data_IF_733244234364
#
_entry.id   IF_733244234364
#
_cell.length_a   1.000
_cell.length_b   1.000
_cell.length_c   1.000
_cell.angle_alpha   90.00
_cell.angle_beta   90.00
_cell.angle_gamma   90.00
#
_symmetry.space_group_name_H-M   'P 1'
#
loop_
_entity.id
_entity.type
_entity.pdbx_description
1 polymer ?
#
# COMPACT_ATOMS: atom_id res chain seq x y z
N UNK A 1 2.65 -0.25 -30.57
CA UNK A 1 2.06 -1.59 -31.30
C UNK A 1 0.76 -1.54 -30.41
N UNK A 2 -0.56 -1.72 -31.53
CA UNK A 2 -1.81 -2.54 -30.55
C UNK A 2 -1.33 -3.84 -30.91
N UNK A 3 -1.91 -4.60 -29.91
CA UNK A 3 -1.75 -6.24 -30.15
C UNK A 3 -2.88 -6.80 -30.16
N UNK A 4 -3.60 -6.88 -31.36
CA UNK A 4 -4.97 -7.60 -31.98
C UNK A 4 -5.57 -8.60 -30.91
N UNK A 5 -6.79 -8.70 -30.72
CA UNK A 5 -6.93 -9.70 -29.73
C UNK A 5 -6.75 -10.81 -30.05
N UNK A 6 -6.59 -11.30 -31.12
CA UNK A 6 -7.39 -12.86 -31.62
C UNK A 6 -5.99 -13.38 -31.60
N UNK A 7 -4.69 -13.06 -31.61
CA UNK A 7 -2.66 -14.01 -31.16
C UNK A 7 -2.56 -14.11 -30.19
N UNK A 8 -3.81 -14.40 -29.38
CA UNK A 8 -3.34 -15.71 -27.94
C UNK A 8 -4.38 -16.58 -27.72
N UNK A 9 -5.01 -17.01 -28.29
CA UNK A 9 -6.30 -18.07 -28.77
C UNK A 9 -5.35 -19.50 -29.77
N UNK A 10 -4.70 -18.80 -30.68
CA UNK A 10 -3.82 -19.34 -31.23
C UNK A 10 -2.29 -19.97 -30.82
N UNK A 11 -2.08 -19.84 -29.50
CA UNK A 11 -1.18 -20.19 -28.97
C UNK A 11 -0.85 -21.85 -28.66
N UNK A 12 0.71 -22.57 -29.42
CA UNK A 12 0.60 -23.81 -29.11
C UNK A 12 0.49 -24.19 -27.86
N UNK A 13 -0.45 -25.39 -28.19
CA UNK A 13 -0.79 -26.15 -26.81
C UNK A 13 0.72 -26.86 -26.24
N UNK A 14 1.13 -26.52 -24.89
CA UNK A 14 2.09 -26.80 -23.69
C UNK A 14 2.09 -28.43 -24.02
N UNK A 15 2.91 -29.22 -25.01
CA UNK A 15 3.11 -30.50 -25.20
C UNK A 15 3.97 -31.37 -24.26
N UNK A 16 3.90 -32.27 -24.19
CA UNK A 16 5.13 -33.06 -23.54
C UNK A 16 6.35 -33.14 -23.78
N UNK A 17 6.25 -32.73 -25.51
CA UNK A 17 7.87 -32.77 -26.26
C UNK A 17 8.28 -31.28 -25.60
N UNK A 18 7.77 -30.07 -25.30
CA UNK A 18 7.62 -28.96 -25.00
C UNK A 18 8.19 -29.14 -23.17
N UNK A 19 7.40 -29.85 -22.76
CA UNK A 19 7.93 -30.53 -20.94
C UNK A 19 9.68 -31.14 -20.76
N UNK A 20 9.52 -31.39 -21.97
CA UNK A 20 11.26 -32.79 -21.92
C UNK A 20 12.35 -31.70 -22.78
N UNK A 21 12.04 -30.28 -23.24
CA UNK A 21 12.95 -29.44 -23.24
C UNK A 21 12.85 -28.42 -22.85
N UNK A 22 12.23 -28.07 -21.41
CA UNK A 22 12.30 -27.19 -20.37
C UNK A 22 13.51 -27.62 -19.52
N UNK A 23 14.03 -25.75 -19.57
CA UNK A 23 15.08 -26.30 -18.75
C UNK A 23 15.03 -25.10 -17.05
N UNK A 24 15.65 -25.38 -16.30
CA UNK A 24 15.75 -24.70 -15.39
C UNK A 24 15.95 -23.31 -15.30
N UNK A 25 15.57 -21.93 -15.36
CA UNK A 25 16.01 -20.66 -15.49
C UNK A 25 17.51 -20.57 -15.05
N UNK A 26 17.64 -21.07 -14.10
CA UNK A 26 19.21 -20.88 -13.14
C UNK A 26 19.91 -21.62 -14.07
N UNK A 27 19.87 -22.47 -14.88
CA UNK A 27 20.91 -23.35 -15.92
C UNK A 27 21.27 -22.62 -17.02
N UNK A 28 20.42 -21.40 -17.72
CA UNK A 28 20.72 -20.84 -19.01
C UNK A 28 21.66 -20.08 -17.98
N UNK A 29 22.62 -19.64 -18.89
CA UNK A 29 23.69 -18.39 -17.96
C UNK A 29 23.35 -17.12 -18.80
N UNK A 30 22.62 -16.29 -19.34
CA UNK A 30 21.59 -15.49 -19.95
C UNK A 30 20.88 -15.23 -19.20
N UNK A 31 19.89 -15.93 -18.48
CA UNK A 31 18.76 -15.58 -17.99
C UNK A 31 19.12 -15.42 -15.99
N UNK A 32 19.99 -16.72 -15.75
CA UNK A 32 20.66 -16.47 -14.73
C UNK A 32 21.00 -15.45 -14.11
N UNK A 33 21.66 -15.11 -15.06
CA UNK A 33 22.45 -13.49 -14.79
C UNK A 33 21.41 -12.48 -14.08
N UNK A 34 20.06 -12.46 -15.07
CA UNK A 34 18.94 -11.52 -14.80
C UNK A 34 18.18 -12.19 -13.11
N UNK A 35 18.17 -13.68 -13.61
CA UNK A 35 17.19 -14.28 -12.20
C UNK A 35 18.04 -13.30 -10.69
N UNK A 36 19.54 -13.55 -11.14
CA UNK A 36 20.42 -13.20 -9.80
C UNK A 36 20.25 -11.65 -9.28
N UNK A 37 19.62 -10.81 -10.31
CA UNK A 37 19.27 -9.21 -10.04
C UNK A 37 18.11 -8.82 -10.09
N UNK A 38 17.71 -9.89 -8.73
CA UNK A 38 16.99 -9.67 -8.02
C UNK A 38 16.16 -8.30 -7.73
N UNK A 39 15.17 -8.14 -6.72
CA UNK A 39 14.52 -7.00 -6.34
C UNK A 39 15.83 -6.95 -4.97
N UNK A 40 16.67 -5.54 -5.22
CA UNK A 40 17.94 -5.44 -4.15
C UNK A 40 17.65 -6.15 -2.60
N UNK A 41 18.24 -6.22 -1.55
CA UNK A 41 17.89 -6.03 -0.47
C UNK A 41 17.01 -4.92 0.12
N UNK A 42 15.65 -4.66 0.73
CA UNK A 42 15.10 -3.93 1.12
C UNK A 42 15.32 -3.05 1.50
N UNK A 43 16.21 -1.70 1.27
CA UNK A 43 16.27 -0.90 1.47
C UNK A 43 15.59 -0.17 2.83
N UNK A 44 14.71 -0.04 3.11
CA UNK A 44 13.86 0.75 4.00
C UNK A 44 13.39 -0.22 5.44
N UNK A 45 13.44 0.04 6.46
CA UNK A 45 13.26 -0.86 7.88
C UNK A 45 11.68 -1.15 7.01
N UNK A 46 11.27 -2.43 7.53
CA UNK A 46 10.14 -2.98 7.27
C UNK A 46 9.07 -2.64 8.39
N UNK A 47 8.08 -2.16 7.46
CA UNK A 47 6.56 -1.57 8.44
C UNK A 47 6.22 -2.50 8.76
N UNK A 48 5.79 -2.56 10.25
CA UNK A 48 5.08 -3.77 10.81
C UNK A 48 3.80 -3.30 10.35
N UNK A 49 2.81 -4.29 10.12
CA UNK A 49 1.46 -4.40 9.80
C UNK A 49 0.53 -4.74 11.02
N UNK A 50 0.09 -3.75 11.59
CA UNK A 50 -1.06 -3.96 13.26
C UNK A 50 -2.11 -3.24 12.70
N UNK A 51 -3.36 -3.89 13.64
CA UNK A 51 -4.48 -3.59 13.36
C UNK A 51 -5.12 -2.51 14.31
N UNK A 52 -4.94 -1.87 14.23
CA UNK A 52 -5.55 -0.08 15.23
C UNK A 52 -6.72 0.22 14.77
N UNK A 53 -7.89 0.14 15.80
CA UNK A 53 -9.20 0.82 15.58
C UNK A 53 -8.61 2.41 16.12
N UNK A 54 -9.50 3.12 15.26
CA UNK A 54 -9.34 4.36 14.89
C UNK A 54 -10.99 5.01 15.14
N UNK A 55 -11.04 6.41 15.79
CA UNK A 55 -12.52 7.01 15.36
C UNK A 55 -13.07 7.10 13.79
N UNK A 56 -14.10 6.86 13.57
CA UNK A 56 -14.69 7.30 12.30
C UNK A 56 -14.43 8.83 12.06
N UNK A 57 -14.42 9.47 12.52
CA UNK A 57 -14.13 11.03 12.25
C UNK A 57 -12.34 10.92 11.82
N UNK A 58 -11.71 10.27 12.24
CA UNK A 58 -10.17 10.36 11.71
C UNK A 58 -10.43 9.74 10.46
N UNK A 59 -10.72 8.75 10.34
CA UNK A 59 -10.59 7.67 9.11
C UNK A 59 -11.42 8.44 7.79
N UNK A 60 -12.36 9.15 8.58
CA UNK A 60 -13.10 10.19 7.02
C UNK A 60 -12.10 11.25 6.42
N UNK A 61 -11.52 12.08 7.77
CA UNK A 61 -10.88 13.07 7.41
C UNK A 61 -9.89 12.66 6.82
N UNK A 62 -8.94 11.34 6.72
CA UNK A 62 -7.93 10.93 6.09
C UNK A 62 -8.26 10.54 4.73
N UNK A 63 -9.09 9.61 4.42
CA UNK A 63 -9.92 9.00 3.37
C UNK A 63 -10.29 10.37 2.43
N UNK A 64 -10.76 11.42 3.05
CA UNK A 64 -11.34 12.49 1.88
C UNK A 64 -9.97 12.90 1.58
N UNK A 65 -8.64 12.59 1.67
CA UNK A 65 -7.47 13.31 1.28
C UNK A 65 -7.28 12.39 -0.22
N UNK A 66 -7.93 11.28 -0.26
CA UNK A 66 -8.02 10.83 -1.46
C UNK A 66 -6.50 9.81 -1.08
N UNK A 67 -5.94 9.12 -2.37
CA UNK A 67 -4.79 8.01 -2.58
C UNK A 67 -3.96 7.99 -1.57
N UNK A 68 -3.06 7.01 -0.45
CA UNK A 68 -2.12 7.30 -0.06
C UNK A 68 -2.38 7.80 1.18
N UNK A 69 -3.52 7.90 2.30
CA UNK A 69 -4.53 8.23 3.04
C UNK A 69 -3.75 7.22 4.37
N UNK A 70 -3.52 6.04 4.73
CA UNK A 70 -2.71 5.20 5.29
C UNK A 70 -1.15 5.76 5.63
N UNK A 71 -0.82 6.30 4.61
CA UNK A 71 0.67 6.96 4.32
C UNK A 71 0.78 7.84 5.71
N UNK A 72 -0.49 8.94 4.89
CA UNK A 72 -0.48 10.39 5.92
C UNK A 72 -0.95 10.03 7.28
N UNK A 73 -1.61 9.15 7.79
CA UNK A 73 -1.92 9.14 8.99
C UNK A 73 -0.40 8.49 9.41
N UNK A 74 0.16 7.63 9.41
CA UNK A 74 1.47 7.29 9.59
C UNK A 74 2.66 8.49 10.00
N UNK A 75 2.55 9.20 8.62
CA UNK A 75 3.28 10.46 9.16
C UNK A 75 2.42 11.54 9.99
N UNK A 76 1.76 11.54 10.21
CA UNK A 76 1.08 12.28 11.62
C UNK A 76 1.23 11.73 12.86
N UNK A 77 1.36 10.29 12.82
CA UNK A 77 1.51 9.91 14.00
C UNK A 77 3.57 9.92 14.28
N UNK A 78 3.78 9.74 13.47
CA UNK A 78 5.63 10.17 13.45
C UNK A 78 5.82 11.23 13.84
N UNK A 79 4.96 12.38 13.41
CA UNK A 79 5.04 13.69 14.03
C UNK A 79 4.94 14.18 15.27
N UNK A 80 3.75 13.09 15.88
CA UNK A 80 3.37 13.05 17.34
C UNK A 80 4.46 12.70 18.26
N UNK A 81 4.82 11.63 17.82
CA UNK A 81 6.07 10.56 18.38
C UNK A 81 7.59 11.57 18.82
N UNK A 82 7.70 12.43 17.48
CA UNK A 82 8.77 13.52 17.16
C UNK A 82 8.92 14.58 18.54
N UNK A 83 7.66 15.05 18.62
CA UNK A 83 7.15 15.76 19.76
C UNK A 83 7.08 15.94 20.88
N UNK A 84 6.39 14.52 21.01
CA UNK A 84 6.18 14.09 22.81
C UNK A 84 7.03 13.12 23.17
N UNK A 85 8.52 12.79 21.64
CA UNK A 85 9.66 11.90 22.67
C UNK A 85 10.81 13.12 23.37
N UNK A 86 10.57 14.36 22.63
CA UNK A 86 11.29 16.32 23.16
C UNK A 86 10.76 16.17 24.00
N UNK A 87 9.38 15.72 24.87
CA UNK A 87 8.86 16.08 25.62
C UNK A 87 8.94 15.11 27.29
N UNK A 88 9.95 15.25 27.91
CA UNK A 88 11.00 14.18 28.87
C UNK A 88 9.34 13.68 29.75
N UNK A 89 9.89 12.47 30.12
CA UNK A 89 8.47 11.25 30.68
C UNK A 89 8.84 12.04 32.20
N UNK A 90 7.51 13.11 32.79
CA UNK A 90 7.31 13.23 33.81
C UNK A 90 6.43 14.23 33.99
N UNK A 91 6.25 15.05 32.92
CA UNK A 91 5.33 16.19 32.62
C UNK A 91 3.64 15.80 31.80
N UNK A 92 3.23 14.52 32.49
CA UNK A 92 1.52 14.39 32.38
C UNK A 92 1.00 15.42 33.11
N UNK A 93 0.73 16.36 31.92
CA UNK A 93 -0.15 17.05 31.42
C UNK A 93 -1.42 16.16 30.76
N UNK A 94 -2.55 15.89 31.28
CA UNK A 94 -3.48 15.64 30.72
C UNK A 94 -3.74 15.44 29.52
N UNK A 95 -3.78 14.94 28.56
CA UNK A 95 -3.62 15.01 26.86
C UNK A 95 -5.42 16.30 26.84
N UNK A 96 -5.01 17.39 26.03
CA UNK A 96 -6.12 18.96 26.20
C UNK A 96 -6.86 17.73 25.69
N UNK A 97 -8.17 17.58 26.63
CA UNK A 97 -9.45 17.31 26.13
C UNK A 97 -10.24 18.76 25.20
N UNK A 98 -9.21 18.80 23.92
CA UNK A 98 -9.76 19.79 23.54
C UNK A 98 -9.20 19.83 22.06
N UNK A 99 -9.22 18.90 21.44
CA UNK A 99 -9.16 18.54 19.97
C UNK A 99 -10.03 19.32 19.44
N UNK A 100 -10.51 20.45 19.19
CA UNK A 100 -11.78 21.45 18.40
C UNK A 100 -11.47 20.99 17.26
N UNK A 101 -12.34 19.66 16.56
CA UNK A 101 -12.31 19.49 15.30
C UNK A 101 -12.83 21.05 14.51
N UNK A 102 -11.39 21.34 13.46
CA UNK A 102 -12.43 22.17 12.49
C UNK A 102 -13.51 22.03 11.77
N UNK A 103 -14.47 22.46 12.48
CA UNK A 103 -16.00 22.37 11.60
C UNK A 103 -16.03 22.08 10.39
N UNK A 104 -15.88 20.84 10.10
CA UNK A 104 -16.20 20.31 8.17
C UNK A 104 -17.15 21.34 7.94
N UNK A 105 -16.10 22.12 6.80
CA UNK A 105 -16.86 22.97 5.94
C UNK A 105 -17.55 21.83 4.61
N UNK A 106 -18.38 22.39 4.28
CA UNK A 106 -19.05 21.03 3.41
C UNK A 106 -17.99 20.64 2.52
N UNK A 107 -17.52 19.42 2.38
CA UNK A 107 -16.49 19.07 1.48
C UNK A 107 -17.60 18.56 0.29
N UNK A 108 -17.10 19.38 -0.68
CA UNK A 108 -17.84 19.78 -1.94
C UNK A 108 -17.86 18.08 -2.55
N UNK A 109 -19.51 18.37 -2.36
CA UNK A 109 -20.35 16.86 -3.13
C UNK A 109 -19.46 16.12 -4.16
N UNK A 110 -19.13 15.35 -3.72
CA UNK A 110 -18.34 14.35 -4.92
C UNK A 110 -19.28 13.29 -5.00
N UNK A 111 -20.16 13.47 -6.13
CA UNK A 111 -21.37 12.19 -6.72
C UNK A 111 -21.03 11.18 -6.67
N UNK A 112 -21.67 10.16 -6.08
CA UNK A 112 -21.88 8.98 -5.90
C UNK A 112 -21.17 7.78 -6.99
N UNK A 113 -20.27 7.53 -6.77
CA UNK A 113 -20.14 5.88 -7.75
C UNK A 113 -19.87 4.93 -6.74
N UNK A 114 -20.77 3.77 -6.57
CA UNK A 114 -20.93 2.48 -6.17
C UNK A 114 -20.13 1.83 -5.70
N UNK A 115 -20.71 1.36 -4.51
CA UNK A 115 -20.62 0.30 -3.29
C UNK A 115 -20.24 -0.91 -4.07
N UNK A 116 -19.28 -1.32 -4.32
CA UNK A 116 -19.07 -2.74 -4.56
C UNK A 116 -17.45 -3.17 -3.79
N UNK A 117 -17.26 -3.02 -2.81
CA UNK A 117 -15.86 -3.68 -2.30
C UNK A 117 -16.30 -4.31 -1.07
N UNK A 118 -16.99 -5.30 -0.78
CA UNK A 118 -17.46 -5.68 0.99
C UNK A 118 -17.52 -7.27 0.60
N UNK A 119 -17.12 -7.80 -0.63
CA UNK A 119 -17.37 -9.52 -0.74
C UNK A 119 -16.57 -10.06 -2.05
N UNK A 120 -15.13 -9.60 -1.03
CA UNK A 120 -14.18 -10.94 -1.28
C UNK A 120 -13.64 -11.27 -0.45
#
# INVERSE_FOLDING_TARGET
>A
MKRTSNELDEAPEWTEETFAHAQKAMDIPEIAAIARKGRGPQKKPTKRATTIRLSPEVLDFFQAQGDGWQGRIDNALKEYVKEHRKRAPGSAEPLPLGFKAPKPEPCAVVKEADEDFQKR
#
